data_IF_014820771351
#
_entry.id   IF_014820771351
#
_cell.length_a   1.000
_cell.length_b   1.000
_cell.length_c   1.000
_cell.angle_alpha   90.00
_cell.angle_beta   90.00
_cell.angle_gamma   90.00
#
_symmetry.space_group_name_H-M   'P 1'
#
loop_
_entity.id
_entity.type
_entity.pdbx_description
1 polymer ?
#
# COMPACT_ATOMS: atom_id res chain seq x y z
N UNK A 1 1.55 11.15 3.10
CA UNK A 1 0.38 10.59 4.38
C UNK A 1 0.49 8.92 4.58
N UNK A 2 1.48 8.49 4.28
CA UNK A 2 2.25 7.74 5.21
C UNK A 2 2.59 7.77 7.03
N UNK A 3 1.98 9.43 7.21
CA UNK A 3 2.01 9.51 8.33
C UNK A 3 1.58 8.90 9.21
N UNK A 4 0.41 8.05 8.90
CA UNK A 4 -0.38 7.31 10.42
C UNK A 4 0.58 6.19 10.83
N UNK A 5 1.00 5.59 10.02
CA UNK A 5 2.12 4.53 10.25
C UNK A 5 3.42 4.61 10.72
N UNK A 6 3.87 5.40 10.04
CA UNK A 6 5.12 6.15 10.50
C UNK A 6 5.83 7.28 11.44
N UNK A 7 4.10 7.71 11.65
CA UNK A 7 4.31 9.16 12.83
C UNK A 7 4.51 8.32 14.25
N UNK A 8 5.97 9.54 14.95
CA UNK A 8 6.76 8.48 16.11
C UNK A 8 5.34 8.50 17.75
N UNK A 9 4.40 8.88 17.25
CA UNK A 9 3.41 8.71 18.39
C UNK A 9 2.40 7.36 17.75
N UNK A 10 2.32 6.59 16.61
CA UNK A 10 1.63 5.71 16.89
C UNK A 10 3.07 4.45 16.98
N UNK A 11 4.00 4.84 16.31
CA UNK A 11 5.01 4.10 17.17
C UNK A 11 5.27 3.56 18.34
N UNK A 12 5.77 5.11 19.09
CA UNK A 12 5.31 5.04 20.36
C UNK A 12 4.36 4.65 21.07
N UNK A 13 3.07 4.58 20.74
CA UNK A 13 1.64 3.98 20.91
C UNK A 13 1.31 2.32 20.96
N UNK A 14 1.96 1.81 20.04
CA UNK A 14 2.78 0.14 19.72
C UNK A 14 3.86 0.01 20.59
N UNK A 15 4.56 0.82 20.78
CA UNK A 15 6.06 0.44 21.74
C UNK A 15 5.27 0.24 23.11
N UNK A 16 4.43 0.84 23.81
CA UNK A 16 4.03 1.39 24.87
C UNK A 16 2.62 0.27 24.96
N UNK A 17 2.23 -0.08 23.93
CA UNK A 17 1.07 -1.33 23.91
C UNK A 17 1.17 -2.50 24.01
N UNK A 18 3.37 -3.07 23.32
CA UNK A 18 3.45 -4.25 23.59
C UNK A 18 3.85 -4.69 24.87
N UNK A 19 4.25 -3.43 25.68
CA UNK A 19 4.29 -3.51 27.22
C UNK A 19 3.26 -3.75 28.20
N UNK A 20 2.25 -3.13 27.57
CA UNK A 20 1.34 -2.73 28.95
C UNK A 20 0.23 -3.83 28.74
N UNK A 21 -0.30 -3.62 27.07
CA UNK A 21 -1.38 -4.38 26.48
C UNK A 21 -1.13 -5.30 25.31
N UNK A 22 -0.77 -6.65 25.73
CA UNK A 22 -0.29 -7.18 24.56
C UNK A 22 -1.19 -8.04 23.50
N UNK A 23 -2.54 -7.63 23.90
CA UNK A 23 -3.56 -8.01 23.23
C UNK A 23 -4.24 -6.95 22.29
N UNK A 24 -3.52 -5.90 22.36
CA UNK A 24 -3.31 -5.24 21.06
C UNK A 24 -2.43 -5.20 19.97
N UNK A 25 -1.62 -6.11 20.31
CA UNK A 25 -1.16 -6.65 18.89
C UNK A 25 -1.82 -7.91 17.88
N UNK A 26 -2.82 -8.12 18.56
CA UNK A 26 -3.91 -9.11 17.78
C UNK A 26 -4.58 -8.04 16.95
N UNK A 27 -4.61 -6.84 16.88
CA UNK A 27 -5.05 -5.64 15.40
C UNK A 27 -4.61 -6.29 14.16
N UNK A 28 -5.45 -5.89 13.26
CA UNK A 28 -5.43 -5.95 12.08
C UNK A 28 -4.76 -4.54 11.87
N UNK A 29 -3.34 -4.34 10.86
CA UNK A 29 -3.08 -2.77 10.56
C UNK A 29 -3.46 -3.38 8.59
N UNK A 30 -4.17 -1.75 8.65
CA UNK A 30 -3.95 -1.54 6.93
C UNK A 30 -3.39 -0.20 6.89
N UNK A 31 -2.14 -0.43 6.09
CA UNK A 31 -1.41 0.46 5.35
C UNK A 31 -1.90 1.36 4.08
N UNK A 32 -2.81 2.34 4.35
CA UNK A 32 -2.50 2.76 2.58
C UNK A 32 -1.51 3.54 2.09
N UNK A 33 -1.51 3.48 0.83
CA UNK A 33 -0.14 4.13 0.40
C UNK A 33 -1.06 4.87 -0.53
N UNK A 34 -1.51 6.17 -0.33
CA UNK A 34 -1.74 6.61 -2.33
C UNK A 34 -0.84 6.99 -2.59
N UNK A 35 -0.83 6.99 -4.23
CA UNK A 35 0.15 6.83 -4.97
C UNK A 35 -0.17 7.75 -5.77
N UNK A 36 0.93 8.95 -6.52
CA UNK A 36 0.33 10.28 -7.36
C UNK A 36 1.51 10.12 -8.30
N UNK A 37 2.58 10.57 -7.82
CA UNK A 37 3.35 10.93 -8.95
C UNK A 37 4.83 10.62 -8.08
N UNK A 38 4.84 10.24 -7.51
CA UNK A 38 6.28 9.79 -6.68
C UNK A 38 7.07 8.60 -7.23
N UNK A 39 8.39 8.66 -7.57
CA UNK A 39 9.53 7.67 -8.30
C UNK A 39 9.17 6.76 -7.78
N UNK A 40 10.27 5.59 -7.89
CA UNK A 40 10.31 4.06 -7.52
C UNK A 40 11.49 4.20 -6.29
N UNK A 41 12.31 5.08 -6.08
CA UNK A 41 13.47 5.24 -5.27
C UNK A 41 12.26 5.74 -4.00
N UNK A 42 11.41 6.30 -4.02
CA UNK A 42 10.20 7.09 -3.39
C UNK A 42 9.44 5.94 -2.43
N UNK A 43 8.80 5.78 -3.55
CA UNK A 43 8.06 4.29 -3.42
C UNK A 43 8.66 2.72 -3.08
N UNK A 44 9.44 2.49 -3.37
CA UNK A 44 10.08 1.45 -2.67
C UNK A 44 10.31 1.54 -1.05
N UNK A 45 11.68 2.46 -0.99
CA UNK A 45 12.08 2.89 0.62
C UNK A 45 10.57 2.88 1.29
N UNK A 46 9.01 3.42 0.60
CA UNK A 46 8.21 3.06 1.50
C UNK A 46 7.37 1.93 1.88
N UNK A 47 7.56 1.54 0.96
CA UNK A 47 6.80 -0.29 0.89
C UNK A 47 8.04 -1.34 1.96
N UNK A 48 9.22 -0.72 1.64
CA UNK A 48 10.17 -1.63 2.51
C UNK A 48 10.13 -1.15 3.68
N UNK A 49 9.98 0.07 4.11
CA UNK A 49 9.64 0.25 5.71
C UNK A 49 8.52 -0.32 6.11
N UNK A 50 7.48 0.17 5.66
CA UNK A 50 5.82 -0.99 5.88
C UNK A 50 6.32 -2.69 6.04
N UNK A 51 6.81 -2.84 5.32
CA UNK A 51 7.16 -4.41 5.33
C UNK A 51 7.64 -4.82 6.62
N UNK A 52 9.20 -3.79 6.71
CA UNK A 52 9.82 -4.22 7.88
C UNK A 52 9.33 -3.67 9.28
N UNK A 53 8.35 -3.23 9.59
CA UNK A 53 8.13 -2.97 10.87
C UNK A 53 7.72 -4.11 12.00
N UNK A 54 8.02 -3.66 12.87
CA UNK A 54 7.91 -4.70 14.04
C UNK A 54 6.66 -4.83 14.79
N UNK A 55 5.29 -5.90 13.51
CA UNK A 55 4.69 -5.90 13.90
C UNK A 55 4.18 -7.86 13.27
N UNK A 56 2.92 -8.27 13.60
CA UNK A 56 3.08 -9.61 12.93
C UNK A 56 2.77 -9.60 11.25
N UNK A 57 3.38 -9.94 10.09
CA UNK A 57 3.26 -9.83 9.40
C UNK A 57 1.89 -10.25 8.43
N UNK A 58 1.37 -11.02 9.50
CA UNK A 58 0.01 -11.79 8.77
C UNK A 58 -0.91 -10.80 9.04
N UNK A 59 -1.30 -9.82 10.11
CA UNK A 59 -1.58 -8.88 10.34
C UNK A 59 -1.77 -7.23 9.99
N UNK A 60 -0.68 -7.48 9.16
CA UNK A 60 -0.41 -5.90 8.38
C UNK A 60 -0.91 -6.39 6.81
N UNK A 61 -1.51 -5.35 6.31
CA UNK A 61 -1.71 -5.47 4.82
C UNK A 61 -1.26 -3.84 3.92
N UNK A 62 -0.25 -3.82 2.82
CA UNK A 62 0.42 -2.94 1.93
C UNK A 62 -0.59 -2.58 1.41
N UNK A 63 -1.42 -1.67 1.58
CA UNK A 63 -2.49 -1.32 0.64
C UNK A 63 -1.82 -0.34 -0.28
N UNK A 64 -1.46 -0.52 -1.60
CA UNK A 64 -0.94 0.50 -2.70
C UNK A 64 -2.64 1.26 -3.62
N UNK A 65 -2.56 2.45 -3.25
CA UNK A 65 -4.07 3.30 -4.42
C UNK A 65 -3.11 4.07 -5.22
N UNK A 66 -3.52 3.49 -6.11
CA UNK A 66 -2.71 4.73 -7.67
C UNK A 66 -4.06 5.21 -8.00
N UNK A 67 -4.39 6.70 -8.48
CA UNK A 67 -5.48 7.34 -9.02
C UNK A 67 -4.74 7.53 -10.55
N UNK A 68 -5.22 7.28 -11.08
CA UNK A 68 -4.79 7.23 -12.98
C UNK A 68 -3.63 6.46 -13.20
N UNK A 69 -3.54 6.69 -14.54
CA UNK A 69 -1.97 6.59 -15.04
C UNK A 69 -1.32 7.64 -14.95
N UNK A 70 -0.82 8.39 -14.20
CA UNK A 70 -0.27 9.32 -13.96
C UNK A 70 1.28 9.32 -14.60
N UNK A 71 2.52 10.04 -15.04
CA UNK A 71 3.65 9.95 -15.16
C UNK A 71 4.22 11.20 -14.24
N UNK A 72 5.00 11.10 -13.25
CA UNK A 72 5.10 12.22 -12.62
C UNK A 72 6.66 12.63 -12.69
N UNK A 73 6.91 13.90 -12.64
CA UNK A 73 8.63 14.85 -13.10
C UNK A 73 9.11 14.03 -12.46
N UNK A 74 10.36 13.73 -13.51
CA UNK A 74 11.18 13.09 -13.66
C UNK A 74 10.84 11.28 -13.56
N UNK A 75 9.96 10.65 -14.00
CA UNK A 75 9.52 9.52 -14.50
C UNK A 75 9.38 9.19 -15.83
N UNK A 76 9.87 7.73 -16.00
CA UNK A 76 9.75 7.43 -17.63
C UNK A 76 8.40 6.66 -17.71
N UNK A 77 7.87 6.48 -16.51
CA UNK A 77 6.28 5.40 -16.57
C UNK A 77 5.53 5.89 -15.56
N UNK A 78 4.25 5.44 -15.55
CA UNK A 78 2.98 5.97 -15.23
C UNK A 78 3.30 5.01 -13.46
N UNK A 79 3.59 6.05 -12.41
CA UNK A 79 3.20 5.44 -11.31
C UNK A 79 2.41 4.34 -11.04
N UNK A 80 1.55 3.65 -11.60
CA UNK A 80 1.05 2.60 -11.04
C UNK A 80 1.81 1.27 -11.92
N UNK A 81 2.59 1.30 -12.88
CA UNK A 81 3.66 0.55 -13.30
C UNK A 81 4.69 0.34 -12.71
N UNK A 82 4.99 1.92 -12.42
CA UNK A 82 6.60 1.81 -10.87
C UNK A 82 5.86 0.63 -9.75
N UNK A 83 4.42 0.98 -8.92
CA UNK A 83 4.60 0.40 -7.95
C UNK A 83 4.00 -1.31 -8.61
N UNK A 84 3.96 -1.49 -9.72
CA UNK A 84 3.80 -3.00 -10.07
C UNK A 84 5.07 -3.85 -10.62
N UNK A 85 5.98 -3.12 -10.85
CA UNK A 85 7.45 -3.47 -10.64
C UNK A 85 8.06 -3.81 -9.33
N UNK A 86 7.72 -2.72 -8.44
CA UNK A 86 8.18 -2.63 -7.37
C UNK A 86 7.97 -4.24 -6.36
N UNK A 87 6.11 -4.34 -6.86
CA UNK A 87 5.69 -5.25 -5.83
C UNK A 87 5.61 -6.92 -6.98
N UNK A 88 6.53 -7.06 -7.99
CA UNK A 88 6.90 -8.21 -8.80
C UNK A 88 5.88 -8.52 -9.53
N UNK A 89 4.88 -8.16 -10.07
CA UNK A 89 3.63 -8.17 -10.24
C UNK A 89 4.00 -8.80 -11.88
N UNK A 90 3.71 -9.82 -12.21
CA UNK A 90 4.39 -10.39 -13.81
C UNK A 90 3.72 -9.63 -14.75
N UNK A 91 4.51 -9.38 -15.70
CA UNK A 91 3.84 -8.33 -16.93
C UNK A 91 2.81 -8.97 -17.48
N UNK A 92 2.55 -10.33 -17.41
CA UNK A 92 1.92 -11.09 -18.00
C UNK A 92 0.24 -10.72 -17.50
N UNK A 93 0.66 -10.73 -16.81
CA UNK A 93 -0.17 -10.49 -15.40
C UNK A 93 -1.19 -8.77 -14.90
N UNK A 94 -0.62 -8.36 -15.97
CA UNK A 94 -1.25 -6.90 -16.02
C UNK A 94 -2.02 -6.18 -16.66
N UNK A 95 -2.44 -7.12 -17.50
CA UNK A 95 -3.48 -7.30 -18.23
C UNK A 95 -4.92 -7.63 -17.39
N UNK A 96 -4.81 -7.23 -16.23
CA UNK A 96 -6.08 -7.93 -15.80
C UNK A 96 -7.81 -7.59 -16.26
N UNK A 97 -8.52 -8.01 -16.13
CA UNK A 97 -10.12 -7.26 -16.34
C UNK A 97 -10.26 -6.09 -15.28
N UNK A 98 -10.64 -4.49 -15.58
CA UNK A 98 -10.79 -4.02 -14.34
C UNK A 98 -12.14 -4.23 -14.13
N UNK A 99 -12.45 -4.45 -12.90
CA UNK A 99 -13.46 -4.57 -11.91
C UNK A 99 -14.13 -3.10 -12.17
N UNK A 100 -15.73 -3.14 -11.87
CA UNK A 100 -16.45 -2.05 -11.77
C UNK A 100 -17.21 -1.55 -10.75
N UNK A 101 -16.77 -0.10 -10.13
CA UNK A 101 -17.14 0.32 -9.07
C UNK A 101 -18.25 1.36 -8.95
N UNK A 102 -19.23 1.25 -8.71
CA UNK A 102 -20.27 2.35 -8.56
C UNK A 102 -19.99 3.51 -7.59
N UNK A 103 -20.15 4.92 -8.11
CA UNK A 103 -19.60 5.92 -6.99
C UNK A 103 -20.89 6.04 -6.51
N UNK A 104 -20.63 6.28 -4.81
CA UNK A 104 -21.28 6.11 -3.97
C UNK A 104 -21.54 8.03 -3.57
N UNK A 105 -22.73 8.65 -3.35
CA UNK A 105 -22.62 10.23 -3.26
C UNK A 105 -24.25 10.62 -4.04
N UNK A 106 -24.62 11.66 -3.00
CA UNK A 106 -25.93 12.56 -4.36
C UNK A 106 -25.20 12.61 -5.48
N UNK A 107 -26.50 12.40 -6.40
CA UNK A 107 -26.01 13.14 -7.91
C UNK A 107 -25.26 12.34 -8.43
N UNK A 108 -24.64 11.22 -8.02
CA UNK A 108 -23.30 10.45 -8.57
C UNK A 108 -23.73 9.11 -8.96
N UNK A 109 -24.28 8.77 -10.97
CA UNK A 109 -24.28 7.44 -10.98
C UNK A 109 -23.70 7.12 -11.65
N UNK A 110 -21.92 7.82 -12.08
CA UNK A 110 -20.96 7.27 -12.41
C UNK A 110 -20.43 6.28 -12.22
N UNK A 111 -19.93 5.16 -13.24
CA UNK A 111 -19.09 3.77 -13.23
C UNK A 111 -17.88 4.29 -13.03
N UNK A 112 -17.03 3.65 -12.15
CA UNK A 112 -15.58 3.66 -12.22
C UNK A 112 -14.85 2.44 -12.26
N UNK A 113 -13.70 2.46 -13.43
CA UNK A 113 -12.84 1.45 -13.26
C UNK A 113 -11.58 1.08 -12.78
N UNK A 114 -11.54 0.21 -11.78
CA UNK A 114 -10.35 0.27 -11.48
C UNK A 114 -9.72 -1.59 -11.84
N UNK A 115 -8.14 -1.45 -11.73
CA UNK A 115 -7.59 -2.95 -11.75
C UNK A 115 -7.30 -3.02 -10.13
N UNK A 116 -7.29 -4.43 -9.92
CA UNK A 116 -6.94 -5.25 -8.57
C UNK A 116 -5.83 -5.91 -8.89
N UNK A 117 -4.85 -5.90 -7.70
CA UNK A 117 -3.55 -6.71 -7.32
C UNK A 117 -3.72 -7.40 -5.92
N UNK A 118 -3.39 -8.28 -5.91
CA UNK A 118 -3.01 -9.08 -4.90
C UNK A 118 -1.33 -9.95 -5.00
N UNK A 119 -1.07 -10.18 -3.79
CA UNK A 119 0.12 -10.98 -3.58
C UNK A 119 0.57 -10.56 -2.23
N UNK A 120 2.15 -11.34 -2.10
CA UNK A 120 2.72 -11.00 -0.93
C UNK A 120 4.33 -10.26 -0.96
N UNK A 121 4.46 -9.62 -0.49
CA UNK A 121 5.60 -8.83 -0.63
C UNK A 121 6.99 -9.03 0.25
N UNK A 122 8.03 -9.62 0.08
CA UNK A 122 9.20 -9.86 1.01
C UNK A 122 10.32 -8.75 1.03
N UNK A 123 10.51 -8.86 2.12
CA UNK A 123 11.58 -8.12 2.23
C UNK A 123 12.28 -8.49 3.66
N UNK A 124 13.84 -8.46 3.78
CA UNK A 124 14.15 -8.74 5.40
C UNK A 124 13.76 -9.74 5.91
N UNK A 125 13.33 -10.91 5.05
CA UNK A 125 12.68 -11.80 5.95
C UNK A 125 11.19 -11.61 6.37
N UNK A 126 10.85 -10.54 6.16
CA UNK A 126 9.16 -10.36 6.34
C UNK A 126 8.77 -10.79 4.82
N UNK A 127 7.36 -11.35 5.23
CA UNK A 127 6.25 -11.35 3.81
C UNK A 127 4.82 -10.69 4.45
N UNK A 128 4.89 -9.75 3.30
CA UNK A 128 3.76 -9.01 4.33
C UNK A 128 2.69 -8.81 2.32
N UNK A 129 1.39 -9.16 3.00
CA UNK A 129 0.46 -9.00 2.04
C UNK A 129 0.40 -7.57 1.09
#
# INVERSE_FOLDING_TARGET
MLSVLTSPIVLAALQLGTKRFPERLDKFVLCQVPCYTEGEDSLRSTIDSLAALDYDDKRKLIFMICDGNIIGSGNERPTPDIVLDILGVDPSARNSEPLMFKSIGEGSQKLNYGKVYSGLYEFEGHVVP
#
